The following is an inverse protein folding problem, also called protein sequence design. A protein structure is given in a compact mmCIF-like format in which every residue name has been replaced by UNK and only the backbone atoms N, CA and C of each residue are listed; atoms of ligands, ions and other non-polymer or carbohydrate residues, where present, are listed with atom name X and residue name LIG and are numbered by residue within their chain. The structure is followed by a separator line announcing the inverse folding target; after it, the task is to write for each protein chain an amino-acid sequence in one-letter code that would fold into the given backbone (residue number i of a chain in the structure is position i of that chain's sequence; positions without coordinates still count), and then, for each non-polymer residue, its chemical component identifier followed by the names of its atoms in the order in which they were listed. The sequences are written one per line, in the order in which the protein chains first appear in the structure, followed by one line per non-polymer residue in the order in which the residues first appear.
data_IF_593514359885
#
_entry.id   IF_593514359885
#
_cell.length_a   1.000
_cell.length_b   1.000
_cell.length_c   1.000
_cell.angle_alpha   90.00
_cell.angle_beta   90.00
_cell.angle_gamma   90.00
#
_symmetry.space_group_name_H-M   'P 1'
#
loop_
_entity.id
_entity.type
_entity.pdbx_description
1 polymer ?
#
# COMPACT_ATOMS: atom_id res chain seq x y z
N UNK A 1 -16.22 6.41 6.46
CA UNK A 1 -15.99 5.16 5.25
C UNK A 1 -15.80 5.95 4.04
N UNK A 2 -15.98 6.91 3.40
CA UNK A 2 -15.82 7.26 1.91
C UNK A 2 -14.29 7.54 2.21
N UNK A 3 -13.70 8.16 3.08
CA UNK A 3 -12.15 8.52 3.08
C UNK A 3 -11.57 7.08 3.64
N UNK A 4 -12.01 6.03 3.81
CA UNK A 4 -11.35 4.68 4.40
C UNK A 4 -10.94 4.22 3.37
N UNK A 5 -12.16 4.11 2.09
CA UNK A 5 -12.17 3.23 1.09
C UNK A 5 -11.21 4.13 0.15
N UNK A 6 -11.35 5.45 0.10
CA UNK A 6 -9.98 5.83 -1.00
C UNK A 6 -8.84 5.27 -0.33
N UNK A 7 -8.57 5.59 0.61
CA UNK A 7 -7.34 4.99 1.00
C UNK A 7 -7.18 3.67 1.30
N UNK A 8 -7.67 2.63 1.38
CA UNK A 8 -8.11 1.32 1.34
C UNK A 8 -7.81 0.65 -0.57
N UNK A 9 -8.58 2.02 -1.24
CA UNK A 9 -8.12 1.72 -2.82
C UNK A 9 -6.79 2.18 -3.14
N UNK A 10 -6.22 3.48 -3.05
CA UNK A 10 -4.63 3.71 -3.24
C UNK A 10 -3.77 2.87 -2.59
N UNK A 11 -3.64 2.64 -1.64
CA UNK A 11 -2.50 1.67 -0.76
C UNK A 11 -2.67 0.12 -1.49
N UNK A 12 -3.90 -0.34 -1.77
CA UNK A 12 -4.41 -1.44 -2.67
C UNK A 12 -3.85 -1.21 -3.71
N UNK A 13 -3.65 -0.31 -4.86
CA UNK A 13 -3.63 -0.41 -5.95
C UNK A 13 -2.62 0.02 -6.04
N UNK A 14 -1.32 0.44 -5.75
CA UNK A 14 -0.16 0.45 -5.28
C UNK A 14 0.26 -0.36 -5.06
N UNK A 15 -0.02 -1.61 -3.92
CA UNK A 15 0.51 -2.79 -3.66
C UNK A 15 0.40 -3.67 -4.78
N UNK A 16 -0.86 -4.03 -5.53
CA UNK A 16 -1.34 -4.89 -6.64
C UNK A 16 -0.66 -4.71 -7.70
N UNK A 17 -0.79 -3.60 -8.43
CA UNK A 17 0.41 -2.97 -9.24
C UNK A 17 2.09 -3.29 -9.33
N UNK A 18 2.35 -3.32 -8.17
CA UNK A 18 3.46 -3.80 -7.62
C UNK A 18 3.33 -5.47 -7.70
N UNK A 19 2.75 -6.19 -6.95
CA UNK A 19 3.07 -7.43 -6.37
C UNK A 19 2.76 -7.91 -7.89
N UNK A 20 1.56 -7.60 -8.90
CA UNK A 20 1.25 -8.56 -10.20
C UNK A 20 2.50 -7.90 -11.35
N UNK A 21 3.23 -7.33 -10.84
CA UNK A 21 4.11 -7.32 -11.83
C UNK A 21 5.31 -7.14 -11.46
N UNK A 22 5.75 -7.49 -10.06
CA UNK A 22 6.69 -8.08 -9.21
C UNK A 22 8.03 -8.10 -9.85
N UNK A 23 7.88 -9.59 -10.54
CA UNK A 23 9.30 -10.34 -10.92
C UNK A 23 9.71 -9.27 -12.46
N UNK A 24 8.42 -8.91 -13.11
CA UNK A 24 9.88 -8.38 -14.49
C UNK A 24 9.66 -7.19 -13.69
N UNK A 25 9.60 -6.47 -13.01
CA UNK A 25 9.59 -5.17 -12.83
C UNK A 25 11.16 -5.02 -12.05
N UNK A 26 11.63 -6.31 -11.34
CA UNK A 26 13.07 -6.49 -10.58
C UNK A 26 13.58 -6.75 -11.55
N UNK A 27 13.23 -8.11 -12.13
CA UNK A 27 13.75 -8.16 -13.46
C UNK A 27 14.59 -6.84 -14.50
N UNK A 28 14.14 -5.95 -14.66
CA UNK A 28 14.19 -4.96 -15.48
C UNK A 28 15.25 -4.06 -14.69
N UNK A 29 15.58 -3.90 -13.06
CA UNK A 29 16.30 -3.28 -12.19
C UNK A 29 18.02 -4.58 -12.27
N UNK A 30 18.03 -5.59 -13.27
CA UNK A 30 18.93 -6.50 -13.84
C UNK A 30 19.05 -7.55 -12.52
N UNK A 31 17.68 -8.24 -11.42
CA UNK A 31 17.66 -9.30 -11.11
C UNK A 31 17.44 -10.20 -12.11
N UNK A 32 18.40 -11.33 -11.57
CA UNK A 32 17.73 -12.91 -12.16
C UNK A 32 16.91 -13.33 -11.89
N UNK A 33 16.27 -14.19 -12.98
CA UNK A 33 14.75 -14.90 -12.15
C UNK A 33 14.75 -15.63 -10.88
N UNK A 34 15.92 -16.55 -10.61
CA UNK A 34 15.67 -16.90 -9.23
C UNK A 34 15.31 -15.88 -8.10
N UNK A 35 16.61 -14.50 -8.17
CA UNK A 35 16.51 -13.56 -7.13
C UNK A 35 15.35 -13.01 -7.21
N UNK A 36 14.45 -12.70 -8.64
CA UNK A 36 13.39 -11.87 -8.47
C UNK A 36 11.89 -13.26 -7.77
N UNK A 37 12.25 -14.44 -7.69
CA UNK A 37 11.41 -15.22 -6.70
C UNK A 37 11.63 -14.95 -5.60
N UNK A 38 12.94 -14.69 -5.00
CA UNK A 38 13.18 -14.03 -3.96
C UNK A 38 12.79 -12.70 -3.36
N UNK A 39 12.32 -11.86 -4.22
CA UNK A 39 11.88 -10.63 -4.02
C UNK A 39 10.49 -11.10 -3.71
N UNK A 40 9.72 -11.68 -4.43
CA UNK A 40 8.60 -12.09 -4.39
C UNK A 40 8.43 -12.90 -2.85
N UNK A 41 9.22 -13.63 -2.87
CA UNK A 41 9.06 -13.96 -0.90
C UNK A 41 9.14 -13.00 0.11
N UNK A 42 10.10 -12.11 -0.34
CA UNK A 42 10.63 -11.01 0.70
C UNK A 42 8.81 -10.12 0.63
N UNK A 43 8.76 -9.64 -0.39
CA UNK A 43 7.67 -8.58 -0.66
C UNK A 43 6.31 -9.58 0.34
N UNK A 44 6.01 -10.93 0.12
CA UNK A 44 5.12 -11.57 1.22
C UNK A 44 5.50 -11.70 2.87
N UNK A 45 6.51 -11.55 3.01
CA UNK A 45 6.99 -12.13 4.38
C UNK A 45 6.95 -10.52 5.03
N UNK A 46 7.06 -9.39 4.01
CA UNK A 46 6.75 -8.22 4.13
C UNK A 46 5.41 -7.72 4.96
N UNK A 47 4.64 -8.24 3.75
CA UNK A 47 2.91 -8.32 4.31
C UNK A 47 2.20 -8.86 5.18
N UNK A 48 3.05 -9.94 5.56
CA UNK A 48 2.72 -10.89 7.00
C UNK A 48 3.04 -10.45 8.09
N UNK A 49 4.21 -9.44 8.14
CA UNK A 49 4.75 -9.05 9.36
C UNK A 49 4.25 -7.84 9.73
N UNK A 50 3.65 -6.69 8.34
CA UNK A 50 2.71 -5.03 8.19
C UNK A 50 1.84 -5.40 9.43
N UNK A 51 0.55 -7.25 9.37
CA UNK A 51 -0.09 -7.47 9.79
C UNK A 51 -0.46 -7.40 11.24
N UNK A 52 0.94 -7.59 11.97
CA UNK A 52 1.46 -7.59 13.38
C UNK A 52 1.58 -6.19 13.90
N UNK A 53 2.68 -5.90 12.75
CA UNK A 53 3.56 -4.46 13.50
C UNK A 53 2.83 -3.03 13.59
N UNK A 54 1.72 -2.82 12.26
CA UNK A 54 1.08 -1.77 12.06
C UNK A 54 -0.56 -1.88 13.25
N UNK A 55 -0.45 -3.14 13.44
CA UNK A 55 -2.21 -3.18 14.46
C UNK A 55 -1.03 -2.96 15.62
N UNK A 56 -0.17 -3.33 15.96
CA UNK A 56 0.65 -2.85 17.94
C UNK A 56 0.59 -1.29 17.53
N UNK A 57 1.60 -0.84 16.00
CA UNK A 57 1.31 0.76 16.02
C UNK A 57 -0.14 1.41 16.06
N UNK A 58 -0.99 0.67 15.37
CA UNK A 58 -2.49 1.54 15.57
C UNK A 58 -3.38 1.13 17.04
N UNK A 59 -2.81 0.09 17.93
CA UNK A 59 -3.27 0.59 19.21
C UNK A 59 -2.35 1.66 19.90
N UNK A 60 -1.36 2.43 19.68
CA UNK A 60 -0.74 3.30 20.20
C UNK A 60 -1.32 4.94 19.55
N UNK A 61 -1.59 4.79 18.59
CA UNK A 61 -1.99 6.22 17.64
C UNK A 61 -2.97 6.30 16.84
N UNK A 62 -3.47 5.03 17.01
CA UNK A 62 -5.26 5.13 16.37
C UNK A 62 -4.45 5.26 14.93
N UNK A 63 -5.93 6.05 14.28
CA UNK A 63 -5.90 6.28 12.79
C UNK A 63 -4.82 7.04 12.08
N UNK A 64 -4.11 7.77 12.82
CA UNK A 64 -2.26 8.41 12.49
C UNK A 64 -2.22 7.30 11.58
N UNK A 65 -1.86 5.82 12.28
CA UNK A 65 -1.22 5.14 11.24
C UNK A 65 -2.15 5.06 9.84
N UNK A 66 -2.90 5.04 9.65
CA UNK A 66 -2.99 5.30 8.11
C UNK A 66 -2.39 5.64 7.44
N UNK A 67 -2.34 7.22 7.42
CA UNK A 67 -1.43 8.27 6.44
C UNK A 67 0.02 8.23 6.42
N UNK A 68 0.50 7.66 7.57
CA UNK A 68 2.02 7.39 8.15
C UNK A 68 2.23 5.84 7.32
N UNK A 69 1.29 4.81 7.26
CA UNK A 69 1.76 4.02 6.37
C UNK A 69 2.00 4.09 4.79
N UNK A 70 1.13 5.12 4.79
CA UNK A 70 0.70 5.54 2.58
C UNK A 70 2.08 6.54 2.74
N UNK A 71 2.42 7.12 3.68
CA UNK A 71 4.02 7.86 3.34
C UNK A 71 5.26 6.91 3.08
N UNK A 72 5.17 5.81 4.28
CA UNK A 72 6.00 4.65 4.51
C UNK A 72 6.08 3.76 2.68
N UNK A 73 4.96 3.86 2.25
CA UNK A 73 4.45 3.25 0.90
C UNK A 73 5.70 4.43 -0.52
N UNK A 74 4.61 5.61 -0.19
CA UNK A 74 5.24 6.95 -1.22
C UNK A 74 6.58 6.65 -1.19
N UNK A 75 7.26 6.48 -0.37
CA UNK A 75 8.86 6.93 0.08
C UNK A 75 9.70 5.77 -0.27
N UNK A 76 8.95 4.69 -0.20
CA UNK A 76 9.83 3.29 -0.24
C UNK A 76 9.64 3.59 -1.86
N UNK A 77 8.55 3.55 -2.35
CA UNK A 77 8.37 3.65 -4.04
C UNK A 77 9.24 4.70 -4.52
N UNK A 78 9.54 6.08 -3.72
CA UNK A 78 10.33 7.31 -4.14
C UNK A 78 11.71 6.18 -4.31
N UNK A 79 12.20 5.49 -3.31
CA UNK A 79 13.53 5.07 -3.49
C UNK A 79 13.79 3.94 -3.76
N UNK A 80 12.66 3.38 -4.73
CA UNK A 80 12.65 1.92 -5.45
C UNK A 80 13.43 3.02 -7.08
N UNK A 81 12.22 4.28 -7.57
CA UNK A 81 12.51 4.88 -8.53
C UNK A 81 13.79 5.77 -8.82
N UNK A 82 14.37 5.85 -7.87
CA UNK A 82 15.59 6.97 -7.59
C UNK A 82 16.91 6.05 -7.61
N UNK A 83 16.64 4.40 -7.11
CA UNK A 83 17.87 3.93 -6.40
C UNK A 83 18.48 3.36 -8.18
N UNK A 84 19.82 3.10 -7.26
CA UNK A 84 20.53 2.39 -8.06
C UNK A 84 20.35 0.58 -8.37
N UNK A 85 21.15 0.03 -9.56
CA UNK A 85 21.10 -1.07 -9.64
C UNK A 85 21.42 -2.65 -8.77
N UNK A 86 21.42 -1.74 -7.54
CA UNK A 86 21.71 -2.60 -6.02
C UNK A 86 20.91 -3.52 -5.71
N UNK A 87 21.20 -4.84 -5.60
CA UNK A 87 20.16 -6.31 -5.29
C UNK A 87 20.16 -5.95 -4.18
N UNK A 88 20.77 -5.28 -3.13
CA UNK A 88 20.14 -5.55 -1.95
C UNK A 88 19.51 -3.96 -1.35
N UNK A 89 19.43 -3.49 -2.18
CA UNK A 89 18.96 -2.06 -2.05
C UNK A 89 17.38 -2.41 -2.52
N UNK A 90 17.60 -3.18 -3.85
CA UNK A 90 15.88 -3.74 -4.22
C UNK A 90 15.59 -4.40 -3.63
N UNK A 91 16.02 -5.78 -3.14
CA UNK A 91 15.31 -6.40 -1.95
C UNK A 91 14.67 -6.25 -0.44
N UNK A 92 15.67 -5.23 -0.35
CA UNK A 92 15.36 -4.52 1.09
C UNK A 92 14.14 -3.38 0.69
N UNK A 93 13.82 -2.57 -0.40
CA UNK A 93 12.58 -1.57 -0.58
C UNK A 93 11.61 -2.61 -1.38
N UNK A 94 11.83 -3.56 -1.69
CA UNK A 94 10.70 -4.59 -2.49
C UNK A 94 10.16 -5.49 -0.78
N UNK A 95 10.55 -5.91 0.12
CA UNK A 95 10.28 -5.89 1.54
C UNK A 95 9.43 -4.99 2.06
N UNK A 96 9.84 -3.39 2.09
CA UNK A 96 9.37 -2.41 2.70
C UNK A 96 7.86 -2.22 1.33
N UNK A 97 7.72 -2.62 0.32
CA UNK A 97 6.56 -2.39 -0.30
C UNK A 97 5.73 -3.49 0.12
N UNK A 98 6.05 -4.71 0.58
CA UNK A 98 5.18 -5.72 0.65
C UNK A 98 4.60 -5.38 2.33
N UNK A 99 5.86 -4.48 3.18
CA UNK A 99 5.15 -4.06 4.51
C UNK A 99 4.32 -2.77 4.51
N UNK A 100 4.52 -1.91 3.57
CA UNK A 100 3.51 -0.87 3.18
C UNK A 100 1.62 -1.63 2.42
N UNK A 101 1.99 -2.22 1.69
CA UNK A 101 0.58 -3.40 0.98
C UNK A 101 0.08 -3.91 2.27
N UNK A 102 0.58 -4.98 3.02
CA UNK A 102 0.16 -5.50 3.96
C UNK A 102 -0.62 -4.40 5.14
N UNK A 103 -0.08 -3.01 5.33
CA UNK A 103 -0.95 -2.45 6.27
C UNK A 103 -2.06 -2.10 6.20
N UNK A 104 -2.67 -2.09 4.91
CA UNK A 104 -3.97 -1.94 4.42
C UNK A 104 -4.93 -2.68 5.09
N UNK A 105 -5.03 -4.21 4.92
CA UNK A 105 -5.56 -5.46 5.72
C UNK A 105 -6.06 -5.23 6.85
N UNK A 106 -5.10 -4.71 8.21
CA UNK A 106 -4.87 -4.35 9.29
C UNK A 106 -6.12 -2.96 9.82
N UNK A 107 -5.22 -1.90 8.87
CA UNK A 107 -5.66 -0.18 9.62
C UNK A 107 -6.76 -0.08 9.05
N UNK A 108 -7.56 -0.48 8.39
CA UNK A 108 -8.69 0.26 7.88
C UNK A 108 -9.95 -1.17 8.27
N UNK A 109 -9.69 -2.19 8.67
CA UNK A 109 -10.44 -3.56 9.76
C UNK A 109 -10.80 -2.49 10.91
N UNK A 110 -9.49 -1.82 11.64
CA UNK A 110 -9.55 -1.53 12.93
C UNK A 110 -9.80 -0.12 12.59
N UNK A 111 -9.45 0.78 12.09
CA UNK A 111 -10.80 1.89 12.20
C UNK A 111 -12.04 1.80 11.53
N UNK A 112 -12.23 0.97 11.16
CA UNK A 112 -14.13 0.78 11.02
C UNK A 112 -14.49 -0.15 12.68
N UNK A 113 -13.23 -0.53 12.78
CA UNK A 113 -13.94 -1.32 14.08
C UNK A 113 -13.98 -0.69 15.84
N UNK A 114 -13.12 0.60 15.17
CA UNK A 114 -13.18 1.85 16.16
C UNK A 114 -14.06 2.66 16.09
N UNK A 115 -14.22 3.22 15.46
CA UNK A 115 -15.20 4.18 14.46
C UNK A 115 -16.75 4.05 14.40
N UNK A 116 -16.99 2.89 14.89
CA UNK A 116 -18.93 2.36 14.58
C UNK A 116 -19.14 1.10 15.55
N UNK A 117 -19.63 0.94 16.24
CA UNK A 117 -20.69 -0.02 16.85
C UNK A 117 -20.10 -1.19 16.30
N UNK A 118 -19.58 -2.33 17.05
CA UNK A 118 -19.97 -4.03 16.88
C UNK A 118 -20.24 -4.80 15.41
N UNK A 119 -21.82 -4.58 15.76
CA UNK A 119 -22.39 -4.91 15.11
C UNK A 119 -22.87 -4.53 13.57
N UNK A 120 -22.10 -3.44 13.05
CA UNK A 120 -22.16 -2.46 12.07
C UNK A 120 -20.88 -3.10 11.38
N UNK A 121 -20.16 -3.56 12.03
CA UNK A 121 -18.21 -4.02 11.29
C UNK A 121 -18.54 -4.74 10.53
N UNK A 122 -19.79 -5.81 10.08
CA UNK A 122 -20.06 -6.97 8.80
C UNK A 122 -20.48 -5.94 7.94
N UNK A 123 -21.08 -5.53 8.25
CA UNK A 123 -21.29 -4.40 6.97
C UNK A 123 -21.18 -3.29 6.09
N UNK A 124 -20.41 -2.94 6.87
CA UNK A 124 -19.35 -1.69 6.86
C UNK A 124 -18.00 -2.11 6.21
N UNK A 125 -17.32 -2.81 7.10
CA UNK A 125 -15.70 -3.44 6.80
C UNK A 125 -16.09 -4.18 5.08
N UNK A 126 -16.87 -4.55 4.48
CA UNK A 126 -17.04 -5.13 3.20
C UNK A 126 -16.81 -4.38 1.94
N UNK A 127 -17.98 -3.00 2.38
CA UNK A 127 -18.55 -2.22 1.46
C UNK A 127 -16.84 -1.47 1.79
N UNK A 128 -16.15 -1.05 2.32
CA UNK A 128 -14.65 -0.56 2.65
C UNK A 128 -13.57 -1.44 1.33
N UNK A 129 -13.92 -3.04 1.96
CA UNK A 129 -12.81 -3.80 1.05
C UNK A 129 -13.38 -4.07 -0.77
N UNK A 130 -14.48 -3.48 -0.67
CA UNK A 130 -14.89 -3.86 -2.83
C UNK A 130 -13.60 -2.74 -3.43
N UNK A 131 -13.01 -1.73 -2.13
CA UNK A 131 -12.20 -1.28 -2.89
C UNK A 131 -11.09 -1.52 -3.46
N UNK A 132 -10.22 -2.73 -2.54
CA UNK A 132 -9.62 -4.17 -2.42
C UNK A 132 -10.24 -4.75 -3.77
N UNK A 133 -10.78 -4.65 -4.16
CA UNK A 133 -11.64 -5.49 -5.41
C UNK A 133 -11.76 -5.22 -6.28
N UNK A 134 -11.60 -3.61 -6.31
CA UNK A 134 -11.35 -2.76 -7.88
C UNK A 134 -10.33 -2.67 -7.99
N UNK A 135 -9.72 -2.09 -6.90
CA UNK A 135 -7.57 -2.54 -7.14
C UNK A 135 -7.18 -3.54 -7.76
N UNK A 136 -7.70 -4.88 -7.17
CA UNK A 136 -6.96 -6.11 -8.01
C UNK A 136 -7.35 -6.21 -9.49
N UNK A 137 -8.59 -5.96 -9.90
CA UNK A 137 -8.88 -5.77 -11.33
C UNK A 137 -8.05 -4.91 -11.80
N UNK A 138 -8.02 -3.67 -11.57
CA UNK A 138 -7.22 -2.84 -12.00
C UNK A 138 -5.57 -2.78 -11.95
N UNK A 139 -4.95 -2.62 -11.35
CA UNK A 139 -3.69 -2.75 -10.65
C UNK A 139 -2.57 -3.72 -11.04
N UNK A 140 -2.56 -4.65 -11.48
CA UNK A 140 -1.80 -5.52 -12.42
C UNK A 140 -2.14 -4.96 -13.58
N UNK A 141 -3.46 -5.12 -13.95
CA UNK A 141 -3.65 -5.15 -15.83
C UNK A 141 -2.88 -3.18 -16.20
N UNK A 142 -3.37 -2.52 -15.22
CA UNK A 142 -2.90 -0.91 -15.38
C UNK A 142 -1.05 -1.06 -15.64
N UNK A 143 -0.60 -1.89 -14.49
CA UNK A 143 0.88 -1.71 -14.07
C UNK A 143 1.26 -2.48 -15.28
N UNK A 144 1.12 -3.52 -16.49
CA UNK A 144 1.82 -4.45 -17.21
C UNK A 144 0.72 -3.37 -18.58
N UNK A 145 -0.19 -2.95 -18.75
CA UNK A 145 -0.29 -1.94 -19.83
C UNK A 145 0.83 -0.71 -19.86
N UNK A 146 1.13 -0.25 -18.82
CA UNK A 146 2.17 0.96 -18.81
C UNK A 146 3.30 0.29 -19.00
N UNK A 147 3.85 -0.74 -18.50
CA UNK A 147 5.72 -1.46 -19.27
C UNK A 147 5.10 -1.42 -20.63
N UNK A 148 4.22 -2.33 -21.21
CA UNK A 148 4.06 -2.63 -22.61
C UNK A 148 3.66 -1.12 -23.91
N UNK A 149 3.30 -0.12 -23.67
CA UNK A 149 3.40 1.78 -23.77
C UNK A 149 4.54 1.71 -23.95
N UNK A 150 5.48 2.12 -22.43
CA UNK A 150 6.58 2.80 -22.13
C UNK A 150 7.80 2.22 -22.34
N UNK A 151 7.41 0.69 -22.39
CA UNK A 151 9.38 0.13 -22.08
C UNK A 151 9.66 -0.40 -20.85
N UNK A 152 9.41 0.65 -19.71
CA UNK A 152 9.49 0.52 -18.35
C UNK A 152 8.54 0.13 -17.40
N UNK A 153 8.78 -0.19 -16.21
CA UNK A 153 8.15 0.06 -15.10
C UNK A 153 7.66 1.49 -14.26
N UNK A 154 8.55 2.32 -15.16
CA UNK A 154 9.07 3.63 -14.24
C UNK A 154 7.55 4.33 -14.41
N UNK A 155 7.08 4.19 -15.26
CA UNK A 155 5.36 5.19 -15.29
C UNK A 155 4.88 4.39 -14.46
N UNK A 156 4.09 2.88 -14.37
CA UNK A 156 3.43 2.76 -13.44
C UNK A 156 3.97 2.95 -11.76
N UNK A 157 5.39 2.54 -11.63
CA UNK A 157 5.83 3.38 -10.11
C UNK A 157 4.97 5.18 -10.11
N UNK A 158 5.72 5.54 -11.07
CA UNK A 158 5.23 6.86 -10.68
C UNK A 158 3.37 7.51 -10.42
N UNK A 159 2.58 6.37 -11.24
CA UNK A 159 1.13 6.27 -10.92
C UNK A 159 1.12 5.97 -9.45
N UNK A 160 2.04 4.78 -8.90
CA UNK A 160 2.01 4.60 -7.36
C UNK A 160 2.12 5.57 -6.61
N UNK A 161 3.45 6.24 -7.02
CA UNK A 161 3.63 6.92 -5.97
C UNK A 161 2.73 8.03 -5.72
N UNK A 162 1.89 8.95 -6.74
CA UNK A 162 1.37 9.86 -7.12
C UNK A 162 -0.01 9.69 -6.25
N UNK A 163 -0.53 8.45 -6.62
CA UNK A 163 -1.58 7.75 -5.62
C UNK A 163 -1.55 8.15 -4.41
N UNK A 164 -0.61 7.30 -4.00
CA UNK A 164 -0.29 7.13 -2.12
C UNK A 164 0.05 8.49 -1.90
N UNK A 165 1.02 9.10 -2.34
CA UNK A 165 1.04 10.47 -1.91
C UNK A 165 -0.22 11.24 -1.54
N UNK A 166 -1.04 11.81 -2.63
CA UNK A 166 -1.64 12.37 -3.04
C UNK A 166 -2.76 11.94 -1.60
N UNK A 167 -3.66 10.63 -1.58
CA UNK A 167 -4.08 9.51 -0.90
C UNK A 167 -3.82 9.91 0.97
N UNK A 168 -2.45 10.00 0.85
CA UNK A 168 -1.94 10.26 2.19
C UNK A 168 -2.33 12.25 2.68
N UNK A 169 -1.87 12.07 2.01
CA UNK A 169 -2.18 13.93 2.34
C UNK A 169 -3.18 14.80 2.32
N UNK A 170 -3.81 14.39 1.62
CA UNK A 170 -5.61 14.21 2.06
C UNK A 170 -5.97 13.32 3.17
N UNK A 171 -6.25 12.13 3.77
CA UNK A 171 -6.31 11.80 5.10
C UNK A 171 -5.62 12.13 6.45
N UNK A 172 -4.11 12.53 5.76
CA UNK A 172 -3.86 13.71 7.00
C UNK A 172 -4.52 15.07 7.25
N UNK A 173 -4.45 15.41 6.25
CA UNK A 173 -5.56 16.73 6.42
C UNK A 173 -6.72 17.07 7.08
N UNK A 174 -7.37 15.91 5.99
CA UNK A 174 -8.83 15.59 7.14
C UNK A 174 -8.92 15.14 8.27
N UNK A 175 -7.67 14.56 9.32
CA UNK A 175 -7.62 14.44 10.36
C UNK A 175 -7.83 15.28 11.45
N UNK A 176 -7.33 16.78 11.34
CA UNK A 176 -7.34 17.92 11.67
C UNK A 176 -9.10 18.28 12.39
N UNK A 177 -9.71 17.99 11.24
CA UNK A 177 -11.25 18.52 11.35
C UNK A 177 -12.18 17.46 12.28
N UNK A 178 -11.58 16.09 12.02
CA UNK A 178 -12.44 14.95 13.18
C UNK A 178 -11.69 15.03 14.46
N UNK A 179 -10.67 15.46 14.63
CA UNK A 179 -10.41 15.18 16.25
C UNK A 179 -11.38 16.53 16.87
N UNK A 180 -12.04 17.58 16.47
CA UNK A 180 -12.89 18.54 16.97
C UNK A 180 -14.33 18.01 17.29
N UNK A 181 -14.29 16.55 17.04
CA UNK A 181 -15.89 15.95 17.19
C UNK A 181 -15.85 14.85 17.83
N UNK A 182 -14.86 14.72 18.87
CA UNK A 182 -14.76 13.77 19.34
C UNK A 182 -13.53 13.77 20.29
N UNK A 183 -14.02 14.60 21.45
CA UNK A 183 -13.60 14.63 22.85
C UNK A 183 -14.20 13.83 23.52
N UNK A 184 -13.67 13.08 24.49
CA UNK A 184 -14.50 12.29 25.57
C UNK A 184 -15.57 13.23 26.26
#
# INVERSE_FOLDING_TARGET
MMFSSLGMFSGTFAGLLVVGNLSSLVQESGLSEVQAVFAVMLFSVGNASARIIWGFIFDRIGSVSIPLSLLLFSLTTLFFLVGGPSLTLVLVLVGFLGFSFGANFVLYAAVIAHAYPLHYFSSLYPLCFLAYGMAGLLGPAIGGALRDLSGSYRLSLMLCLFLVTISAILLFAKRRSLNGRYKP
#
